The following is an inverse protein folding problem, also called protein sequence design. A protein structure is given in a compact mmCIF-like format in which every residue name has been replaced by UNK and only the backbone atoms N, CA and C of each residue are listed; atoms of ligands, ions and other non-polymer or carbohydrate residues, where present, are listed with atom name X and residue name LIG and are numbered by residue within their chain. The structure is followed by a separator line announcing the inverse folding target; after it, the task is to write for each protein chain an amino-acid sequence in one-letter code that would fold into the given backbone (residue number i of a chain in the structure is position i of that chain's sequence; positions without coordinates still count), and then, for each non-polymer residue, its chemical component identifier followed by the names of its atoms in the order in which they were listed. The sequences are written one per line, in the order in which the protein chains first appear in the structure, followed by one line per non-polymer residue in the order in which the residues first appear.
data_IF_058192456219
#
_entry.id   IF_058192456219
#
_cell.length_a   1.000
_cell.length_b   1.000
_cell.length_c   1.000
_cell.angle_alpha   90.00
_cell.angle_beta   90.00
_cell.angle_gamma   90.00
#
_symmetry.space_group_name_H-M   'P 1'
#
loop_
_entity.id
_entity.type
_entity.pdbx_description
1 polymer ?
#
# COMPACT_ATOMS: atom_id res chain seq x y z
N UNK A 1 10.77 5.29 -65.79
CA UNK A 1 10.20 5.59 -64.18
C UNK A 1 10.24 4.26 -63.90
N UNK A 2 10.90 4.42 -62.63
CA UNK A 2 10.49 3.69 -61.37
C UNK A 2 9.63 4.62 -60.09
N UNK A 3 8.66 3.56 -59.90
CA UNK A 3 8.01 4.60 -58.30
C UNK A 3 8.79 4.53 -57.62
N UNK A 4 9.49 5.22 -56.47
CA UNK A 4 9.90 5.09 -55.26
C UNK A 4 8.71 4.76 -54.44
N UNK A 5 8.37 3.27 -53.84
CA UNK A 5 7.70 3.01 -52.93
C UNK A 5 8.69 2.66 -51.69
N UNK A 6 8.12 3.11 -50.29
CA UNK A 6 8.53 2.65 -49.05
C UNK A 6 9.32 3.08 -48.40
N UNK A 7 9.81 4.56 -48.01
CA UNK A 7 10.52 5.17 -46.66
C UNK A 7 9.52 5.40 -45.64
N UNK A 8 8.19 6.10 -46.11
CA UNK A 8 6.83 5.92 -45.15
C UNK A 8 6.25 5.50 -44.46
N UNK A 9 6.15 4.09 -45.06
CA UNK A 9 5.37 3.45 -44.24
C UNK A 9 6.30 2.64 -43.28
N UNK A 10 7.56 2.55 -42.98
CA UNK A 10 8.53 1.68 -42.15
C UNK A 10 8.77 2.68 -41.13
N UNK A 11 9.14 4.60 -41.41
CA UNK A 11 9.03 5.70 -40.25
C UNK A 11 7.94 5.38 -39.43
N UNK A 12 6.80 5.12 -40.13
CA UNK A 12 5.23 4.94 -39.73
C UNK A 12 5.15 3.67 -38.59
N UNK A 13 5.67 2.60 -38.82
CA UNK A 13 5.78 1.56 -38.35
C UNK A 13 6.33 1.16 -37.16
N UNK A 14 7.54 2.13 -37.25
CA UNK A 14 8.55 1.79 -36.26
C UNK A 14 8.31 3.48 -35.31
N UNK A 15 7.75 4.08 -35.29
CA UNK A 15 7.23 5.20 -34.60
C UNK A 15 5.48 4.79 -34.17
N UNK A 16 5.29 3.65 -34.57
CA UNK A 16 3.74 2.87 -33.67
C UNK A 16 4.31 1.96 -32.82
N UNK A 17 5.17 1.31 -33.37
CA UNK A 17 5.68 0.30 -32.02
C UNK A 17 7.05 1.19 -31.50
N UNK A 18 7.54 2.58 -30.89
CA UNK A 18 7.95 3.26 -29.85
C UNK A 18 6.35 3.87 -28.95
N UNK A 19 5.74 3.88 -29.98
CA UNK A 19 4.74 4.62 -28.80
C UNK A 19 3.48 3.42 -28.33
N UNK A 20 3.86 2.26 -28.72
CA UNK A 20 3.39 0.68 -27.83
C UNK A 20 4.84 0.73 -27.09
N UNK A 21 5.67 1.57 -27.16
CA UNK A 21 6.25 1.53 -25.48
C UNK A 21 5.60 2.18 -24.44
N UNK A 22 4.28 1.30 -24.58
CA UNK A 22 3.01 1.68 -22.99
C UNK A 22 4.01 1.55 -21.78
N UNK A 23 3.81 2.82 -20.92
CA UNK A 23 4.40 2.88 -19.35
C UNK A 23 3.65 1.40 -19.09
N UNK A 24 4.38 0.26 -19.01
CA UNK A 24 4.05 -0.79 -18.26
C UNK A 24 3.56 -0.41 -16.67
N UNK A 25 2.42 0.53 -16.35
CA UNK A 25 2.20 0.33 -15.30
C UNK A 25 3.28 0.10 -14.58
N UNK A 26 3.92 0.56 -13.20
CA UNK A 26 4.70 -0.84 -12.20
C UNK A 26 3.53 -0.78 -11.38
N UNK A 27 3.21 -2.16 -11.02
CA UNK A 27 2.43 -2.94 -10.14
C UNK A 27 3.23 -2.48 -8.97
N UNK A 28 2.29 -2.98 -8.36
CA UNK A 28 2.31 -2.99 -6.37
C UNK A 28 2.99 -1.77 -5.92
N UNK A 29 3.11 -0.65 -6.73
CA UNK A 29 3.44 0.32 -5.91
C UNK A 29 2.09 0.90 -4.84
N UNK A 30 2.61 1.18 -3.52
CA UNK A 30 2.05 1.61 -2.16
C UNK A 30 0.97 2.92 -2.70
N UNK A 31 1.27 3.44 -2.98
CA UNK A 31 1.11 4.88 -3.31
C UNK A 31 -0.54 4.50 -3.86
N UNK A 32 -1.61 5.34 -2.92
CA UNK A 32 -2.78 5.36 -3.71
C UNK A 32 -3.64 4.93 -2.50
N UNK A 33 -4.80 4.23 -2.85
CA UNK A 33 -5.75 4.23 -1.90
C UNK A 33 -6.08 2.61 -1.78
N UNK A 34 -6.14 2.27 -0.57
CA UNK A 34 -7.03 0.80 -0.37
C UNK A 34 -7.80 0.24 0.64
N UNK A 35 -8.40 -0.27 0.66
CA UNK A 35 -9.52 -1.24 1.42
C UNK A 35 -8.87 -2.25 1.94
N UNK A 36 -9.41 -2.52 3.04
CA UNK A 36 -9.13 -3.79 3.89
C UNK A 36 -10.55 -4.55 3.81
N UNK A 37 -10.52 -5.91 4.57
CA UNK A 37 -11.34 -7.16 3.78
C UNK A 37 -12.27 -6.58 5.15
N UNK A 38 -11.87 -5.88 6.26
CA UNK A 38 -12.27 -5.33 7.53
C UNK A 38 -13.14 -3.90 7.09
N UNK A 39 -12.65 -3.12 6.64
CA UNK A 39 -13.51 -1.63 5.51
C UNK A 39 -12.28 -0.79 6.24
N UNK A 40 -11.04 -0.82 7.09
CA UNK A 40 -10.26 0.00 7.28
C UNK A 40 -10.04 0.79 5.55
N UNK A 41 -9.52 2.10 5.70
CA UNK A 41 -9.31 2.77 5.06
C UNK A 41 -8.13 3.29 4.93
N UNK A 42 -6.87 2.78 4.20
CA UNK A 42 -5.31 3.41 3.88
C UNK A 42 -4.98 4.43 2.85
N UNK A 43 -4.30 5.59 3.00
CA UNK A 43 -4.15 6.36 1.94
C UNK A 43 -2.43 5.93 2.24
N UNK A 44 -1.58 5.83 1.50
CA UNK A 44 -0.26 6.37 1.02
C UNK A 44 -0.36 7.60 0.20
N UNK A 45 0.70 8.73 0.80
CA UNK A 45 0.24 9.77 0.26
C UNK A 45 1.83 10.18 -0.73
N UNK A 46 2.69 9.60 0.13
CA UNK A 46 4.26 10.01 -0.28
C UNK A 46 4.89 8.94 -0.23
N UNK A 47 5.83 8.39 -1.22
CA UNK A 47 6.63 7.49 -1.19
C UNK A 47 7.95 8.16 -2.39
N UNK A 48 8.90 7.83 -1.43
CA UNK A 48 10.63 8.40 -2.11
C UNK A 48 11.44 7.29 -2.51
N UNK A 49 12.46 7.59 -3.01
CA UNK A 49 12.93 6.70 -3.77
C UNK A 49 13.76 5.62 -3.25
N UNK A 50 14.35 5.73 -2.12
CA UNK A 50 14.27 4.84 -1.08
C UNK A 50 12.76 4.33 -0.23
N UNK A 51 11.78 4.11 -0.96
CA UNK A 51 10.49 2.75 -0.82
C UNK A 51 10.37 3.58 0.74
N UNK A 52 10.58 4.71 1.34
CA UNK A 52 10.05 5.24 2.76
C UNK A 52 8.49 5.80 2.14
N UNK A 53 7.71 5.62 2.86
CA UNK A 53 6.41 6.71 2.50
C UNK A 53 5.36 6.81 4.05
N UNK A 54 4.36 7.61 3.53
CA UNK A 54 3.79 8.20 4.91
C UNK A 54 2.35 8.31 4.24
N UNK A 55 1.65 8.33 5.05
CA UNK A 55 -0.03 8.51 5.00
C UNK A 55 -0.92 8.49 5.86
N UNK A 56 -2.17 8.35 5.67
CA UNK A 56 -3.43 8.06 7.16
C UNK A 56 -3.50 6.94 7.08
N UNK A 57 -4.61 6.01 8.29
CA UNK A 57 -5.17 4.89 8.51
C UNK A 57 -6.60 5.31 9.18
N UNK A 58 -7.65 5.00 8.32
CA UNK A 58 -8.75 5.53 8.66
C UNK A 58 -9.53 3.80 9.09
N UNK A 59 -10.12 3.23 10.49
CA UNK A 59 -10.37 2.59 10.79
C UNK A 59 -11.60 2.26 10.70
N UNK A 60 -11.85 1.06 10.12
CA UNK A 60 -12.93 0.15 9.38
C UNK A 60 -14.15 0.22 10.49
N UNK A 61 -15.47 0.39 10.24
CA UNK A 61 -16.43 0.33 11.15
C UNK A 61 -16.30 -0.47 12.45
N UNK A 62 -16.30 -1.64 12.26
CA UNK A 62 -15.87 -2.69 12.87
C UNK A 62 -14.61 -2.87 14.32
N UNK A 63 -13.87 -1.64 13.92
CA UNK A 63 -12.91 -1.17 14.89
C UNK A 63 -13.43 -0.74 16.20
N UNK A 64 -14.74 -0.26 16.88
CA UNK A 64 -14.98 0.00 17.46
C UNK A 64 -15.55 1.67 17.45
N UNK A 65 -16.86 1.86 17.96
CA UNK A 65 -17.11 3.13 17.65
C UNK A 65 -16.72 4.44 17.72
N UNK A 66 -16.54 5.72 16.95
CA UNK A 66 -16.17 7.20 17.51
C UNK A 66 -15.48 7.59 17.61
N UNK A 67 -14.45 6.92 18.56
CA UNK A 67 -13.20 7.14 19.40
C UNK A 67 -11.85 7.07 18.28
N UNK A 68 -11.64 6.24 17.57
CA UNK A 68 -10.65 6.56 16.95
C UNK A 68 -10.46 6.96 15.62
N UNK A 69 -9.79 8.46 15.38
CA UNK A 69 -9.27 9.02 14.60
C UNK A 69 -8.25 8.61 13.22
N UNK A 70 -8.34 9.61 11.94
CA UNK A 70 -7.66 9.05 11.20
C UNK A 70 -6.61 9.37 11.36
N UNK A 71 -5.33 8.51 11.23
CA UNK A 71 -4.03 8.45 12.38
C UNK A 71 -3.38 7.99 11.09
N UNK A 72 -1.78 9.23 11.42
CA UNK A 72 -0.96 8.90 10.42
C UNK A 72 -0.25 7.51 10.35
N UNK A 73 0.48 6.95 9.53
CA UNK A 73 1.00 5.81 9.04
C UNK A 73 2.41 6.20 8.19
N UNK A 74 3.52 5.39 8.40
CA UNK A 74 4.74 5.58 8.16
C UNK A 74 5.30 4.27 7.43
N UNK A 75 6.23 3.92 6.73
CA UNK A 75 6.87 2.48 6.12
C UNK A 75 7.39 3.08 4.96
N UNK A 76 8.11 1.85 4.78
CA UNK A 76 8.85 1.23 3.45
C UNK A 76 8.34 -0.26 2.53
N UNK A 77 8.68 0.39 1.81
CA UNK A 77 8.26 -1.19 0.56
C UNK A 77 9.95 -1.40 -0.36
N UNK A 78 10.03 -2.60 -0.62
CA UNK A 78 10.99 -2.81 -1.47
C UNK A 78 10.65 -2.32 -2.84
N UNK A 79 11.56 -2.24 -3.91
CA UNK A 79 11.66 -1.59 -4.66
C UNK A 79 11.02 -2.73 -5.63
N UNK A 80 9.80 -1.86 -6.54
CA UNK A 80 8.91 -2.53 -7.26
C UNK A 80 9.11 -2.54 -8.92
N UNK A 81 10.23 -1.85 -9.29
CA UNK A 81 11.05 -1.92 -10.16
C UNK A 81 11.98 -3.40 -10.18
N UNK A 82 12.70 -4.15 -8.88
CA UNK A 82 13.53 -4.99 -8.75
C UNK A 82 12.86 -5.89 -8.33
N UNK A 83 11.58 -6.05 -7.43
CA UNK A 83 10.69 -7.29 -6.72
C UNK A 83 9.52 -6.82 -7.21
N UNK A 84 9.04 -7.61 -8.33
CA UNK A 84 7.66 -7.62 -8.81
C UNK A 84 6.52 -7.26 -7.87
N UNK A 85 6.26 -8.53 -7.10
CA UNK A 85 5.76 -8.64 -5.68
C UNK A 85 6.39 -8.25 -4.42
N UNK A 86 6.73 -7.05 -4.28
CA UNK A 86 7.76 -6.77 -2.86
C UNK A 86 6.96 -6.52 -1.81
N UNK A 87 7.63 -6.74 -0.76
CA UNK A 87 7.48 -6.99 0.63
C UNK A 87 7.14 -5.39 1.43
N UNK A 88 6.42 -4.99 2.20
CA UNK A 88 6.31 -3.94 2.52
C UNK A 88 6.11 -3.77 4.09
N UNK A 89 6.20 -3.15 4.82
CA UNK A 89 6.26 -2.96 6.82
C UNK A 89 5.43 -1.22 6.35
N UNK A 90 4.95 -0.95 7.43
CA UNK A 90 4.07 0.45 7.81
C UNK A 90 3.67 0.33 9.47
N UNK A 91 3.91 1.35 10.29
CA UNK A 91 3.07 1.19 11.63
C UNK A 91 2.12 2.47 11.41
N UNK A 92 1.41 2.02 12.18
CA UNK A 92 -0.10 3.45 11.86
C UNK A 92 0.14 3.71 13.90
N UNK A 93 0.20 5.36 14.10
CA UNK A 93 0.27 6.04 15.34
C UNK A 93 -1.22 5.97 15.87
N UNK A 94 -1.84 5.46 16.32
CA UNK A 94 -3.31 5.69 16.59
C UNK A 94 -3.59 7.22 17.46
N UNK A 95 -4.61 8.02 16.66
CA UNK A 95 -4.98 8.94 17.18
C UNK A 95 -6.51 8.99 17.89
N UNK A 96 -6.62 8.80 19.00
CA UNK A 96 -7.94 8.59 20.07
C UNK A 96 -8.58 10.06 20.47
N UNK A 97 -9.98 10.29 20.57
CA UNK A 97 -10.04 11.30 21.00
C UNK A 97 -10.08 11.25 22.46
N UNK A 98 -10.24 10.29 23.28
CA UNK A 98 -10.83 11.03 24.51
C UNK A 98 -9.73 9.78 25.53
N UNK A 99 -8.33 9.16 24.95
CA UNK A 99 -7.93 8.35 25.77
C UNK A 99 -6.19 8.75 25.73
N UNK A 100 -5.78 8.95 26.65
CA UNK A 100 -4.38 9.26 26.97
C UNK A 100 -3.65 8.10 26.68
N UNK A 101 -4.45 6.42 26.60
CA UNK A 101 -3.47 5.05 26.07
C UNK A 101 -2.97 5.59 24.95
N UNK A 102 -1.55 5.34 24.57
CA UNK A 102 -0.86 5.44 23.43
C UNK A 102 -1.13 3.54 22.54
N UNK A 103 -1.60 3.86 21.54
CA UNK A 103 -1.35 2.49 20.75
C UNK A 103 -0.90 2.75 19.69
N UNK A 104 -0.10 1.18 19.18
CA UNK A 104 0.67 1.57 17.73
C UNK A 104 0.48 0.08 17.14
N UNK A 105 -0.31 0.17 15.63
CA UNK A 105 -0.12 -1.28 15.04
C UNK A 105 1.18 -1.41 13.95
N UNK A 106 1.98 -2.53 14.03
CA UNK A 106 2.71 -2.50 13.03
C UNK A 106 2.14 -3.47 12.20
N UNK A 107 2.31 -3.12 10.88
CA UNK A 107 2.05 -4.05 9.41
C UNK A 107 3.44 -4.58 8.71
N UNK A 108 3.12 -5.82 8.75
CA UNK A 108 4.20 -6.60 7.73
C UNK A 108 3.56 -7.25 6.63
N UNK A 109 3.79 -7.20 5.43
CA UNK A 109 3.06 -7.76 4.09
C UNK A 109 3.75 -8.10 2.85
N UNK A 110 3.18 -8.23 1.94
CA UNK A 110 3.56 -8.57 0.43
C UNK A 110 2.69 -7.90 -0.51
N UNK A 111 2.74 -7.97 -1.42
CA UNK A 111 1.91 -7.28 -2.85
C UNK A 111 1.68 -8.64 -3.53
N UNK A 112 0.79 -8.78 -4.11
CA UNK A 112 0.23 -9.28 -4.91
C UNK A 112 -0.05 -8.87 -6.27
N UNK A 113 -0.08 -9.68 -7.33
CA UNK A 113 -0.57 -9.29 -8.85
C UNK A 113 -1.40 -10.31 -9.43
N UNK A 114 -2.52 -10.78 -9.62
CA UNK A 114 -3.41 -11.53 -10.02
C UNK A 114 -3.53 -11.40 -11.40
N UNK A 115 -4.10 -12.48 -11.58
CA UNK A 115 -4.07 -12.68 -13.86
C UNK A 115 -4.94 -11.71 -14.23
N UNK A 116 -5.59 -10.74 -14.21
CA UNK A 116 -6.24 -9.80 -14.66
C UNK A 116 -5.43 -8.41 -14.58
N UNK A 117 -4.03 -8.29 -13.72
CA UNK A 117 -3.56 -7.00 -12.78
C UNK A 117 -4.10 -6.96 -11.68
N UNK A 118 -5.09 -7.32 -11.19
CA UNK A 118 -5.82 -6.81 -9.64
C UNK A 118 -4.36 -6.94 -8.57
N UNK A 119 -4.36 -5.84 -8.16
CA UNK A 119 -2.96 -5.82 -6.91
C UNK A 119 -4.17 -5.92 -5.37
N UNK A 120 -3.55 -7.12 -4.42
CA UNK A 120 -3.50 -7.19 -3.31
C UNK A 120 -2.71 -7.30 -2.15
N UNK A 121 -2.66 -6.44 -1.02
CA UNK A 121 -1.80 -6.30 0.13
C UNK A 121 -2.08 -7.66 0.82
N UNK A 122 -1.38 -8.42 1.25
CA UNK A 122 -1.53 -9.34 2.02
C UNK A 122 -0.66 -9.22 3.69
N UNK A 123 -1.32 -8.89 4.47
CA UNK A 123 -0.33 -8.05 5.69
C UNK A 123 -1.16 -8.86 6.99
N UNK A 124 -0.12 -9.17 7.89
CA UNK A 124 0.13 -9.42 9.47
C UNK A 124 0.09 -8.25 10.16
N UNK A 125 -0.31 -8.34 11.14
CA UNK A 125 -0.64 -6.99 12.16
C UNK A 125 -0.25 -7.72 13.56
N UNK A 126 0.53 -6.68 14.21
CA UNK A 126 0.72 -6.79 15.81
C UNK A 126 0.06 -5.07 16.32
N UNK A 127 -1.33 -5.17 16.87
CA UNK A 127 -1.62 -4.08 17.78
C UNK A 127 -0.53 -4.28 19.13
N UNK A 128 -0.02 -3.22 19.26
CA UNK A 128 0.58 -2.87 20.67
C UNK A 128 -0.45 -1.72 21.18
N UNK A 129 -0.85 -2.22 22.58
CA UNK A 129 -1.38 -0.66 23.36
C UNK A 129 -0.39 -0.71 24.94
N UNK A 130 -0.43 0.62 25.28
CA UNK A 130 0.38 0.62 26.46
C UNK A 130 -0.29 -0.50 27.46
N UNK A 131 0.93 -0.67 28.38
CA UNK A 131 0.61 -1.39 29.48
C UNK A 131 0.79 -0.58 30.75
N UNK A 132 -0.16 -0.47 31.75
CA UNK A 132 0.33 0.32 32.77
C UNK A 132 1.65 0.05 33.93
N UNK A 133 1.41 -1.54 33.47
CA UNK A 133 3.25 -2.13 34.01
C UNK A 133 3.63 -2.99 33.62
N UNK A 134 5.21 -3.64 33.65
CA UNK A 134 5.33 -5.00 33.07
C UNK A 134 4.42 -5.59 33.05
N UNK A 135 3.88 -6.52 34.51
CA UNK A 135 2.67 -6.99 34.85
C UNK A 135 1.31 -7.36 33.71
N UNK A 136 1.22 -6.55 33.21
CA UNK A 136 0.25 -6.65 32.54
C UNK A 136 0.69 -6.65 31.25
N UNK A 137 2.25 -6.33 30.76
CA UNK A 137 2.54 -6.48 29.47
C UNK A 137 2.14 -8.03 28.34
N UNK A 138 1.56 -8.98 29.18
CA UNK A 138 1.09 -10.17 28.77
C UNK A 138 -0.09 -10.20 27.51
N UNK A 139 -0.73 -9.12 28.03
CA UNK A 139 -2.04 -9.24 27.07
C UNK A 139 -2.35 -7.62 26.13
N UNK A 140 -0.98 -7.26 26.37
CA UNK A 140 -0.99 -6.30 25.35
C UNK A 140 -0.67 -5.75 23.86
N UNK A 141 -0.68 -6.71 23.36
CA UNK A 141 -0.49 -6.89 21.90
C UNK A 141 -1.46 -8.21 21.86
N UNK A 142 -1.93 -8.04 20.41
CA UNK A 142 -2.77 -8.63 19.64
C UNK A 142 -2.12 -8.29 18.25
N UNK A 143 -2.75 -9.66 17.74
CA UNK A 143 -2.37 -10.17 16.70
C UNK A 143 -3.49 -10.44 15.64
N UNK A 144 -2.94 -10.12 14.20
CA UNK A 144 -4.28 -10.61 12.92
C UNK A 144 -3.80 -10.58 11.60
N UNK A 145 -4.56 -10.65 10.17
CA UNK A 145 -4.01 -10.54 9.10
C UNK A 145 -4.93 -9.75 8.41
N UNK A 146 -4.60 -8.75 7.28
CA UNK A 146 -5.70 -8.19 6.45
C UNK A 146 -5.03 -8.08 5.20
N UNK A 147 -6.34 -8.45 4.25
CA UNK A 147 -5.98 -8.27 3.20
C UNK A 147 -6.61 -7.37 2.53
N UNK A 148 -5.71 -6.03 1.91
CA UNK A 148 -6.10 -5.33 1.19
C UNK A 148 -6.51 -4.80 -0.11
N UNK A 149 -7.69 -4.13 -0.72
CA UNK A 149 -7.53 -3.94 -2.46
C UNK A 149 -7.52 -2.15 -2.45
N UNK A 150 -7.23 -2.01 -3.99
CA UNK A 150 -6.89 -0.91 -4.53
C UNK A 150 -8.62 -0.34 -4.31
N UNK A 151 -8.61 0.57 -4.55
CA UNK A 151 -9.81 1.69 -4.06
C UNK A 151 -9.36 2.60 -5.51
N UNK A 152 -10.86 2.41 -6.61
CA UNK A 152 -10.60 2.92 -7.78
C UNK A 152 -11.26 4.11 -7.58
#
# INVERSE_FOLDING_TARGET
SPVAMGSGAFTLVLALALVASTTLALQCLLSGSWRSDTGCRMVVSFLSKDGSFSGSYLPGPAAGGSEILTSPLEGTQQDAGLVPQPTFSFTVRWQLRDSETARTTAFLGQCYVGTNGEETLHALWLLREAANSPDEDWKATRIGTSVFTRIK
#
